data_IF_781686691901
#
_entry.id   IF_781686691901
#
_cell.length_a   1.000
_cell.length_b   1.000
_cell.length_c   1.000
_cell.angle_alpha   90.00
_cell.angle_beta   90.00
_cell.angle_gamma   90.00
#
_symmetry.space_group_name_H-M   'P 1'
#
loop_
_entity.id
_entity.type
_entity.pdbx_description
1 polymer ?
#
# COMPACT_ATOMS: atom_id res chain seq x y z
N UNK A 1 14.08 7.01 -2.20
CA UNK A 1 13.20 5.86 -2.46
C UNK A 1 11.69 5.89 -3.18
N UNK A 2 10.95 6.09 -3.80
CA UNK A 2 9.91 6.01 -4.29
C UNK A 2 8.76 4.54 -3.11
N UNK A 3 7.86 5.01 -2.26
CA UNK A 3 7.70 3.76 -1.24
C UNK A 3 5.91 3.66 -2.28
N UNK A 4 5.54 2.19 -2.43
CA UNK A 4 4.20 2.12 -2.64
C UNK A 4 3.69 1.36 -1.99
N UNK A 5 2.57 1.72 -0.72
CA UNK A 5 1.85 1.20 -0.15
C UNK A 5 1.01 0.17 -0.31
N UNK A 6 0.47 -0.77 -0.41
CA UNK A 6 -0.93 -1.28 -0.32
C UNK A 6 -0.51 -2.86 -1.06
N UNK A 7 -1.87 -3.58 -0.88
CA UNK A 7 -1.91 -5.29 -1.37
C UNK A 7 -2.87 -4.91 -2.55
N UNK A 8 -3.70 -4.39 -3.01
CA UNK A 8 -4.55 -3.94 -3.95
C UNK A 8 -4.10 -3.87 -5.77
N UNK A 9 -4.35 -4.39 -6.25
CA UNK A 9 -4.33 -4.21 -8.21
C UNK A 9 -3.99 -2.75 -8.15
N UNK A 10 -4.15 -1.74 -7.79
CA UNK A 10 -3.68 -0.30 -7.16
C UNK A 10 -2.30 -0.20 -7.62
N UNK A 11 -1.87 -1.11 -6.73
CA UNK A 11 -0.46 -0.24 -6.13
C UNK A 11 0.81 -1.49 -6.73
N UNK A 12 0.24 -2.55 -7.52
CA UNK A 12 0.88 -3.23 -8.68
C UNK A 12 0.73 -2.43 -10.46
N UNK A 13 -0.52 -1.52 -10.46
CA UNK A 13 -0.78 -0.80 -11.65
C UNK A 13 0.47 0.69 -10.93
N UNK A 14 0.22 1.16 -10.28
CA UNK A 14 1.12 1.90 -9.83
C UNK A 14 3.09 1.21 -10.04
N UNK A 15 3.52 0.38 -9.27
CA UNK A 15 4.52 -0.05 -9.46
C UNK A 15 4.83 -0.36 -11.60
N UNK A 16 3.90 -0.29 -11.85
CA UNK A 16 4.06 -0.76 -13.50
C UNK A 16 4.36 0.44 -13.96
N UNK A 17 3.21 1.60 -13.70
CA UNK A 17 3.54 2.98 -14.43
C UNK A 17 4.78 3.84 -13.95
N UNK A 18 5.54 3.20 -12.96
CA UNK A 18 6.60 4.18 -12.15
C UNK A 18 8.13 3.39 -12.84
N UNK A 19 7.80 1.85 -12.95
CA UNK A 19 8.70 1.49 -14.11
C UNK A 19 8.50 2.00 -15.65
N UNK A 20 7.58 2.28 -16.53
CA UNK A 20 7.54 2.27 -17.55
C UNK A 20 7.53 4.43 -17.66
N UNK A 21 7.66 4.93 -16.26
CA UNK A 21 8.05 6.59 -16.70
C UNK A 21 9.73 6.62 -16.52
N UNK A 22 10.29 5.26 -16.27
CA UNK A 22 11.44 5.36 -16.28
C UNK A 22 12.48 5.23 -15.22
N UNK A 23 11.46 4.88 -14.01
CA UNK A 23 11.56 4.83 -12.79
C UNK A 23 12.51 3.70 -12.33
N UNK A 24 14.11 2.96 -12.13
CA UNK A 24 15.14 2.19 -11.62
C UNK A 24 13.92 1.24 -10.79
N UNK A 25 13.67 -0.10 -10.86
CA UNK A 25 13.16 -0.58 -9.44
C UNK A 25 13.96 -0.71 -8.50
N UNK A 26 15.09 -0.50 -8.22
CA UNK A 26 16.02 -0.44 -7.00
C UNK A 26 15.61 0.39 -6.56
N UNK A 27 15.07 1.72 -6.79
CA UNK A 27 14.66 3.28 -6.30
C UNK A 27 13.26 2.78 -5.42
N UNK A 28 12.37 1.65 -6.07
CA UNK A 28 10.85 1.81 -5.77
C UNK A 28 11.09 0.33 -4.20
N UNK A 29 10.03 0.90 -3.20
CA UNK A 29 9.77 0.01 -2.49
C UNK A 29 8.68 -0.43 -2.18
N UNK A 30 8.13 -1.36 -2.30
CA UNK A 30 6.50 -2.11 -1.74
C UNK A 30 6.87 -2.57 -0.97
N UNK A 31 5.71 -2.09 0.17
CA UNK A 31 5.10 -2.16 1.47
C UNK A 31 3.87 -3.01 1.52
N UNK A 32 3.60 -4.06 1.46
CA UNK A 32 2.24 -4.86 1.79
C UNK A 32 1.79 -5.14 3.07
N UNK A 33 0.38 -4.74 3.58
CA UNK A 33 -0.41 -5.31 4.70
C UNK A 33 -0.56 -6.39 4.51
N UNK A 34 -0.77 -6.91 5.57
CA UNK A 34 -1.29 -8.24 5.75
C UNK A 34 -1.41 -8.78 7.27
N UNK A 35 -2.24 -9.84 7.86
CA UNK A 35 -3.55 -9.66 7.03
C UNK A 35 -4.23 -8.61 7.60
N UNK A 36 -5.30 -8.37 6.66
CA UNK A 36 -6.42 -7.20 6.53
C UNK A 36 -7.29 -7.76 7.80
N UNK A 37 -6.95 -6.85 8.84
CA UNK A 37 -7.41 -6.21 10.11
C UNK A 37 -8.79 -5.64 9.98
N UNK A 38 -9.65 -5.83 9.17
CA UNK A 38 -10.89 -5.04 9.01
C UNK A 38 -11.95 -6.23 9.74
N UNK A 39 -12.81 -6.33 10.63
CA UNK A 39 -13.84 -6.89 11.56
C UNK A 39 -14.64 -7.35 10.33
N UNK A 40 -14.58 -8.49 9.78
CA UNK A 40 -14.43 -9.89 9.06
C UNK A 40 -14.44 -11.00 9.92
N UNK A 41 -15.13 -11.79 10.12
CA UNK A 41 -15.13 -13.19 10.87
C UNK A 41 -13.87 -13.63 10.22
N UNK A 42 -13.44 -14.17 11.43
CA UNK A 42 -12.08 -15.23 11.70
C UNK A 42 -11.66 -16.51 10.53
N UNK A 43 -12.56 -16.74 10.11
CA UNK A 43 -13.39 -17.66 9.22
C UNK A 43 -12.53 -17.66 7.51
N UNK A 44 -13.00 -16.35 7.32
CA UNK A 44 -12.93 -16.22 6.10
C UNK A 44 -11.71 -15.25 5.87
N UNK A 45 -10.14 -15.83 6.67
CA UNK A 45 -8.93 -15.16 5.69
C UNK A 45 -8.29 -15.87 5.27
N UNK A 46 -8.86 -16.04 3.72
CA UNK A 46 -8.45 -16.57 2.56
C UNK A 46 -7.13 -15.80 2.14
N UNK A 47 -5.72 -16.49 2.35
CA UNK A 47 -4.69 -16.56 1.95
C UNK A 47 -4.91 -16.27 0.04
N UNK A 48 -5.50 -15.53 -0.64
CA UNK A 48 -6.14 -15.30 -1.90
C UNK A 48 -5.28 -14.17 -2.29
N UNK A 49 -4.20 -14.28 -3.08
CA UNK A 49 -3.42 -13.37 -3.78
C UNK A 49 -4.31 -12.59 -4.43
N UNK A 50 -3.86 -11.09 -4.73
CA UNK A 50 -5.18 -10.27 -5.43
C UNK A 50 -5.19 -10.48 -6.58
N UNK A 51 -4.47 -11.40 -7.39
CA UNK A 51 -4.51 -11.90 -8.81
C UNK A 51 -5.76 -13.51 -8.80
N UNK A 52 -5.83 -14.02 -7.79
CA UNK A 52 -7.05 -15.35 -7.71
C UNK A 52 -6.46 -16.32 -8.61
N UNK A 53 -5.19 -16.36 -8.99
CA UNK A 53 -4.36 -17.36 -9.35
C UNK A 53 -2.87 -17.53 -9.22
N UNK A 54 -2.65 -18.60 -8.98
CA UNK A 54 -0.79 -18.61 -8.24
C UNK A 54 0.03 -18.53 -9.39
N UNK A 55 -0.21 -18.71 -10.55
CA UNK A 55 0.65 -18.69 -11.80
C UNK A 55 0.91 -17.18 -12.36
N UNK A 56 -0.53 -16.57 -12.15
CA UNK A 56 0.24 -15.03 -12.44
C UNK A 56 0.56 -14.23 -10.90
N UNK A 57 -0.05 -15.00 -9.63
CA UNK A 57 0.51 -14.57 -8.74
C UNK A 57 2.55 -14.75 -9.10
N UNK A 58 2.94 -15.70 -9.09
CA UNK A 58 4.07 -15.87 -9.15
C UNK A 58 4.97 -15.29 -10.06
N UNK A 59 4.60 -15.29 -11.51
CA UNK A 59 5.08 -14.51 -12.66
C UNK A 59 5.17 -12.90 -12.30
N UNK A 60 4.24 -12.35 -11.53
CA UNK A 60 4.56 -10.85 -10.65
C UNK A 60 5.54 -10.57 -10.16
N UNK A 61 5.11 -11.49 -8.68
CA UNK A 61 6.16 -11.83 -8.32
C UNK A 61 7.79 -11.49 -8.59
N UNK A 62 7.99 -12.44 -9.87
CA UNK A 62 9.12 -13.21 -10.24
C UNK A 62 9.77 -11.54 -11.13
N UNK A 63 8.86 -11.37 -11.36
CA UNK A 63 9.06 -10.12 -12.41
C UNK A 63 9.29 -8.83 -11.51
N UNK A 64 8.54 -8.50 -10.47
CA UNK A 64 9.10 -7.37 -9.33
C UNK A 64 10.51 -7.47 -8.47
N UNK A 65 10.88 -8.91 -8.78
CA UNK A 65 12.21 -9.12 -7.76
C UNK A 65 12.93 -9.35 -8.98
N UNK A 66 12.87 -9.57 -10.14
CA UNK A 66 14.10 -9.21 -11.67
C UNK A 66 14.23 -7.68 -12.06
N UNK A 67 13.09 -7.15 -11.50
CA UNK A 67 13.29 -5.25 -11.54
C UNK A 67 14.35 -4.72 -10.30
N UNK A 68 14.51 -5.68 -9.44
CA UNK A 68 14.96 -5.11 -8.05
C UNK A 68 14.35 -4.10 -7.22
N UNK A 69 13.25 -4.52 -7.27
CA UNK A 69 11.94 -3.77 -6.25
C UNK A 69 12.67 -4.47 -5.06
N UNK A 70 12.21 -3.43 -4.06
CA UNK A 70 12.14 -3.92 -2.51
C UNK A 70 10.86 -4.64 -1.87
N UNK A 71 10.79 -5.52 -1.47
CA UNK A 71 9.09 -5.82 -0.67
C UNK A 71 9.46 -5.94 0.52
N UNK A 72 8.61 -5.63 1.19
CA UNK A 72 8.24 -5.73 2.84
C UNK A 72 6.89 -5.81 2.61
N UNK A 73 6.49 -7.44 3.22
CA UNK A 73 5.45 -8.24 3.36
C UNK A 73 4.84 -8.22 4.65
N UNK A 74 3.83 -8.04 5.36
CA UNK A 74 3.31 -7.72 6.97
C UNK A 74 3.78 -6.67 7.77
N UNK A 75 3.68 -5.74 7.06
CA UNK A 75 3.91 -4.47 7.34
C UNK A 75 2.94 -3.28 7.30
N UNK A 76 2.23 -2.73 8.24
CA UNK A 76 1.03 -1.98 8.85
C UNK A 76 1.91 -0.58 8.51
N UNK A 77 1.14 0.61 7.98
CA UNK A 77 1.82 2.01 8.06
C UNK A 77 1.16 2.35 9.66
N UNK A 78 2.03 2.94 10.23
CA UNK A 78 1.79 3.67 11.38
C UNK A 78 1.76 5.06 11.51
N UNK A 79 2.44 5.88 10.66
CA UNK A 79 2.75 7.45 11.07
C UNK A 79 3.63 7.67 9.61
N UNK A 80 3.97 8.93 9.22
CA UNK A 80 4.97 9.57 8.46
C UNK A 80 5.57 10.85 9.13
N UNK A 81 7.19 11.03 8.71
CA UNK A 81 7.51 12.20 9.22
C UNK A 81 7.50 13.16 8.12
N UNK A 82 7.28 14.52 8.52
CA UNK A 82 6.80 15.58 7.30
C UNK A 82 7.64 16.50 7.88
N UNK A 83 8.40 17.31 6.93
CA UNK A 83 8.98 18.19 7.13
C UNK A 83 8.35 19.37 6.62
N UNK A 84 8.25 20.63 7.35
CA UNK A 84 6.99 21.54 7.54
C UNK A 84 7.88 22.62 6.49
N UNK A 85 9.12 23.06 6.87
CA UNK A 85 10.16 23.84 6.24
C UNK A 85 10.05 23.78 4.28
N UNK A 86 10.46 22.49 3.95
CA UNK A 86 10.64 21.62 3.13
C UNK A 86 8.92 21.35 2.19
N UNK A 87 8.08 21.41 2.78
CA UNK A 87 6.76 20.75 2.36
C UNK A 87 6.83 19.07 1.77
N UNK A 88 7.57 18.47 2.74
CA UNK A 88 7.81 17.25 2.23
C UNK A 88 7.82 16.07 3.12
N UNK A 89 7.55 14.93 2.58
CA UNK A 89 7.28 13.87 3.78
C UNK A 89 8.64 12.94 3.57
N UNK A 90 9.71 12.71 4.35
CA UNK A 90 11.12 12.85 4.61
C UNK A 90 11.07 11.09 4.96
N UNK A 91 10.12 10.70 5.82
CA UNK A 91 10.26 9.45 5.74
C UNK A 91 8.99 8.50 6.53
N UNK A 92 8.57 7.20 6.51
CA UNK A 92 7.12 6.33 6.92
C UNK A 92 7.89 4.98 7.62
N UNK A 93 7.05 5.63 8.82
CA UNK A 93 7.03 4.12 9.58
C UNK A 93 5.63 3.05 9.75
N UNK A 94 6.93 1.84 9.17
CA UNK A 94 5.63 0.90 9.59
C UNK A 94 6.10 -0.29 10.67
N UNK A 95 5.00 -1.20 11.06
CA UNK A 95 5.31 -2.30 11.93
C UNK A 95 4.51 -3.78 11.16
N UNK A 96 5.56 -4.34 12.00
CA UNK A 96 5.49 -5.81 11.68
C UNK A 96 5.05 -6.39 12.95
N UNK A 97 4.49 -7.50 13.17
CA UNK A 97 3.49 -8.35 14.51
C UNK A 97 5.51 -8.40 15.47
N UNK A 98 6.85 -8.22 14.86
CA UNK A 98 8.00 -8.50 15.50
C UNK A 98 8.55 -6.97 15.52
N UNK A 99 8.59 -6.46 14.16
CA UNK A 99 9.89 -4.96 13.90
C UNK A 99 9.28 -4.24 13.66
N UNK A 100 9.73 -2.81 13.96
CA UNK A 100 9.53 -1.94 13.51
C UNK A 100 10.13 -1.87 12.20
N UNK A 101 9.84 -0.93 11.40
CA UNK A 101 10.37 -0.57 9.94
C UNK A 101 10.60 1.23 9.60
N UNK A 102 11.72 1.86 9.67
CA UNK A 102 11.43 3.23 9.22
C UNK A 102 12.52 3.32 7.81
N UNK A 103 11.83 3.75 6.86
CA UNK A 103 12.20 4.02 5.83
C UNK A 103 12.18 5.50 5.15
N UNK A 104 13.41 6.01 5.09
CA UNK A 104 13.37 7.33 3.86
C UNK A 104 12.89 7.37 2.95
N UNK A 105 12.21 8.49 2.33
CA UNK A 105 11.10 8.13 0.98
C UNK A 105 11.23 9.78 0.47
N UNK A 106 11.34 9.66 -0.93
CA UNK A 106 11.32 11.25 -1.83
C UNK A 106 9.71 11.25 -2.26
N UNK A 107 8.43 9.78 -2.32
CA UNK A 107 7.09 10.24 -2.39
C UNK A 107 6.74 8.76 -1.74
N UNK A 108 5.78 8.87 -1.84
CA UNK A 108 4.93 7.44 -0.84
C UNK A 108 3.36 7.89 -1.96
N UNK A 109 3.13 6.24 -2.48
CA UNK A 109 1.85 6.14 -3.09
C UNK A 109 1.01 5.16 -2.12
N UNK A 110 -0.19 5.67 -1.39
CA UNK A 110 -0.54 5.26 -0.52
C UNK A 110 -1.46 4.36 -0.94
N UNK A 111 -1.95 3.52 -1.15
CA UNK A 111 -2.95 1.98 -1.43
C UNK A 111 -3.61 1.41 -0.64
N UNK A 112 -4.04 2.02 0.53
CA UNK A 112 -5.08 1.54 1.36
C UNK A 112 -6.68 1.34 1.25
N UNK A 113 -7.21 1.09 2.00
CA UNK A 113 -8.58 0.57 2.17
C UNK A 113 -9.38 2.24 1.84
N UNK A 114 -10.29 2.49 0.77
CA UNK A 114 -10.99 3.63 0.63
C UNK A 114 -12.13 3.72 1.48
N UNK A 115 -11.64 4.11 2.80
CA UNK A 115 -12.82 4.99 3.66
C UNK A 115 -13.38 6.39 3.04
N UNK A 116 -14.39 6.37 3.27
CA UNK A 116 -15.16 7.43 3.48
C UNK A 116 -14.81 8.39 4.97
N UNK A 117 -14.71 9.94 4.85
CA UNK A 117 -14.63 10.39 6.14
C UNK A 117 -15.70 10.36 6.93
N UNK A 118 -16.10 9.81 8.14
CA UNK A 118 -17.55 9.69 8.66
C UNK A 118 -17.97 10.94 9.09
N UNK A 119 -17.43 12.11 9.16
CA UNK A 119 -17.92 13.67 8.78
C UNK A 119 -19.07 13.27 7.53
N UNK A 120 -17.79 12.64 6.39
CA UNK A 120 -18.42 13.47 4.91
C UNK A 120 -19.79 12.29 5.02
N UNK A 121 -19.52 10.77 5.61
CA UNK A 121 -20.07 10.10 5.25
C UNK A 121 -21.90 10.68 6.51
N UNK A 122 -21.57 11.04 7.56
CA UNK A 122 -23.17 11.92 8.01
C UNK A 122 -23.62 12.93 7.48
N UNK A 123 -22.87 13.85 6.68
CA UNK A 123 -23.33 14.72 5.95
C UNK A 123 -23.97 14.19 4.09
N UNK A 124 -23.45 13.23 3.87
CA UNK A 124 -24.02 13.14 2.61
C UNK A 124 -25.30 12.20 3.10
N UNK A 125 -25.37 11.48 3.98
CA UNK A 125 -26.73 11.07 4.91
C UNK A 125 -27.47 12.03 4.95
N UNK A 126 -27.15 12.79 5.75
CA UNK A 126 -28.17 14.32 6.17
C UNK A 126 -28.74 14.84 5.03
N UNK A 127 -27.79 14.91 4.18
CA UNK A 127 -28.46 15.85 2.64
C UNK A 127 -29.30 14.73 2.01
N UNK A 128 -29.09 13.61 2.34
CA UNK A 128 -30.49 12.73 1.76
C UNK A 128 -29.81 11.95 0.59
N UNK A 129 -28.35 12.30 0.30
CA UNK A 129 -27.40 11.45 -0.92
C UNK A 129 -27.60 10.01 -0.29
N UNK A 130 -27.31 9.10 -0.84
CA UNK A 130 -27.35 7.95 -1.00
C UNK A 130 -25.43 7.36 -1.85
N UNK A 131 -24.78 6.97 -0.56
CA UNK A 131 -23.39 6.56 -1.11
C UNK A 131 -23.71 4.87 -1.03
N UNK A 132 -23.00 4.68 -2.73
CA UNK A 132 -22.58 3.17 -3.09
C UNK A 132 -21.29 2.67 -2.50
#
# INVERSE_FOLDING_TARGET
NIIVYGHFLQAYNCLAGLLEFGIPGSKIVLIEPFPYLMNIDRKRRHNISIFNDPDVYHAVTEHIAAQGIKVHSSYYFIDWNFDIEENIVTSVKFESRHKMLELNCQAIFFFYDKSISPKIYQLLNSAGIVFD
#
